data_IF_139675195254
#
_entry.id   IF_139675195254
#
_cell.length_a   1.000
_cell.length_b   1.000
_cell.length_c   1.000
_cell.angle_alpha   90.00
_cell.angle_beta   90.00
_cell.angle_gamma   90.00
#
_symmetry.space_group_name_H-M   'P 1'
#
loop_
_entity.id
_entity.type
_entity.pdbx_description
1 polymer ?
#
# COMPACT_ATOMS: atom_id res chain seq x y z
N UNK A 1 -2.13 24.80 56.80
CA UNK A 1 -4.04 23.92 56.41
C UNK A 1 -4.14 23.03 56.19
N UNK A 2 -3.49 21.95 57.22
CA UNK A 2 -4.13 20.09 56.95
C UNK A 2 -5.27 19.75 56.60
N UNK A 3 -5.89 19.35 54.85
CA UNK A 3 -7.23 19.02 54.44
C UNK A 3 -7.83 18.37 55.19
N UNK A 4 -9.08 18.21 55.99
CA UNK A 4 -9.72 17.54 56.99
C UNK A 4 -10.40 16.53 55.98
N UNK A 5 -9.97 15.27 56.80
CA UNK A 5 -10.17 13.73 55.83
C UNK A 5 -11.43 13.58 55.26
N UNK A 6 -12.84 14.46 55.42
CA UNK A 6 -14.04 14.32 54.94
C UNK A 6 -13.45 15.01 53.72
N UNK A 7 -12.41 15.98 53.15
CA UNK A 7 -12.41 17.18 52.50
C UNK A 7 -11.18 15.88 50.77
N UNK A 8 -10.96 15.00 52.03
CA UNK A 8 -9.63 14.00 51.10
C UNK A 8 -10.42 13.26 50.51
N UNK A 9 -11.68 12.34 51.25
CA UNK A 9 -12.01 11.16 50.53
C UNK A 9 -13.09 11.23 49.47
N UNK A 10 -13.68 13.33 49.60
CA UNK A 10 -14.61 13.55 48.60
C UNK A 10 -13.64 13.68 47.33
N UNK A 11 -12.11 14.39 47.48
CA UNK A 11 -10.93 14.54 46.57
C UNK A 11 -10.62 13.52 45.38
N UNK A 12 -10.64 12.10 46.82
CA UNK A 12 -10.18 10.87 46.34
C UNK A 12 -11.21 9.95 45.40
N UNK A 13 -13.10 10.45 45.82
CA UNK A 13 -13.64 10.28 45.09
C UNK A 13 -14.16 10.86 43.86
N UNK A 14 -13.87 11.76 43.67
CA UNK A 14 -13.76 12.62 42.36
C UNK A 14 -12.87 11.99 41.56
N UNK A 15 -12.11 11.84 41.63
CA UNK A 15 -10.52 11.14 40.80
C UNK A 15 -11.23 9.55 40.28
N UNK A 16 -11.70 9.25 41.40
CA UNK A 16 -12.45 7.47 41.46
C UNK A 16 -13.32 7.53 39.94
N UNK A 17 -13.76 8.92 39.78
CA UNK A 17 -14.83 8.85 39.37
C UNK A 17 -14.22 9.33 38.26
N UNK A 18 -13.65 10.27 37.39
CA UNK A 18 -12.52 11.02 36.12
C UNK A 18 -11.97 9.60 35.91
N UNK A 19 -11.24 8.65 36.54
CA UNK A 19 -10.60 7.51 36.21
C UNK A 19 -11.85 6.68 35.11
N UNK A 20 -12.72 6.43 36.34
CA UNK A 20 -13.99 5.33 35.93
C UNK A 20 -14.20 5.59 34.06
N UNK A 21 -14.41 7.75 34.11
CA UNK A 21 -14.97 8.02 32.66
C UNK A 21 -13.64 7.73 31.28
N UNK A 22 -12.27 7.89 31.72
CA UNK A 22 -11.34 7.68 31.07
C UNK A 22 -11.35 5.96 30.87
N UNK A 23 -11.52 5.40 31.30
CA UNK A 23 -11.44 3.81 31.40
C UNK A 23 -12.78 3.51 30.19
N UNK A 24 -13.64 4.10 30.22
CA UNK A 24 -15.15 3.43 29.22
C UNK A 24 -14.77 4.55 28.07
N UNK A 25 -14.08 5.60 27.94
CA UNK A 25 -13.82 5.98 26.68
C UNK A 25 -12.79 4.75 26.05
N UNK A 26 -11.79 4.84 26.97
CA UNK A 26 -10.46 3.88 26.48
C UNK A 26 -10.97 2.85 26.30
N UNK A 27 -11.88 2.18 26.58
CA UNK A 27 -12.82 0.83 26.10
C UNK A 27 -13.51 0.80 24.89
N UNK A 28 -14.51 2.04 24.70
CA UNK A 28 -15.21 2.20 23.42
C UNK A 28 -14.08 2.31 22.55
N UNK A 29 -12.86 3.11 22.41
CA UNK A 29 -11.38 3.54 21.49
C UNK A 29 -11.66 1.83 21.11
N UNK A 30 -11.12 1.18 22.10
CA UNK A 30 -10.85 -0.16 21.83
C UNK A 30 -11.25 -0.83 21.37
N UNK A 31 -12.83 -0.66 21.31
CA UNK A 31 -13.97 -1.83 20.85
C UNK A 31 -13.97 -1.23 19.58
N UNK A 32 -13.94 0.08 19.04
CA UNK A 32 -14.14 0.49 17.58
C UNK A 32 -12.58 0.14 16.29
N UNK A 33 -11.46 0.07 17.21
CA UNK A 33 -10.13 -0.69 16.68
C UNK A 33 -10.47 -1.78 16.40
N UNK A 34 -10.85 -2.75 17.65
CA UNK A 34 -11.18 -4.15 17.48
C UNK A 34 -11.77 -4.27 16.07
N UNK A 35 -12.77 -3.50 15.93
CA UNK A 35 -13.91 -3.96 14.87
C UNK A 35 -13.46 -3.36 13.50
N UNK A 36 -12.56 -2.23 13.49
CA UNK A 36 -11.81 -1.93 12.61
C UNK A 36 -11.09 -3.06 11.65
N UNK A 37 -9.89 -3.43 12.69
CA UNK A 37 -9.18 -4.44 12.57
C UNK A 37 -9.66 -5.65 11.84
N UNK A 38 -10.94 -6.15 12.08
CA UNK A 38 -11.61 -7.06 11.94
C UNK A 38 -12.11 -6.89 10.06
N UNK A 39 -12.74 -5.59 10.33
CA UNK A 39 -13.16 -5.09 8.69
C UNK A 39 -11.84 -5.37 7.73
N UNK A 40 -10.61 -4.68 7.95
CA UNK A 40 -9.35 -4.67 7.24
C UNK A 40 -9.27 -5.99 7.32
N UNK A 41 -9.14 -7.18 8.36
CA UNK A 41 -8.73 -8.79 7.53
C UNK A 41 -9.50 -9.19 6.64
N UNK A 42 -10.96 -8.65 6.75
CA UNK A 42 -11.99 -9.37 5.74
C UNK A 42 -11.89 -8.43 4.48
N UNK A 43 -11.48 -7.49 4.12
CA UNK A 43 -11.10 -6.97 3.02
C UNK A 43 -9.53 -7.25 2.41
N UNK A 44 -8.42 -7.98 3.52
CA UNK A 44 -7.63 -8.93 2.53
C UNK A 44 -7.73 -10.15 2.52
N UNK A 45 -8.47 -10.48 3.27
CA UNK A 45 -9.12 -11.96 3.42
C UNK A 45 -9.74 -12.12 1.45
N UNK A 46 -10.92 -11.22 1.19
CA UNK A 46 -11.80 -11.01 0.29
C UNK A 46 -10.38 -10.89 -1.39
N UNK A 47 -9.52 -9.83 -0.97
CA UNK A 47 -8.59 -9.36 -2.10
C UNK A 47 -7.74 -11.05 -2.17
N UNK A 48 -7.13 -11.51 -1.25
CA UNK A 48 -6.43 -12.34 -1.65
C UNK A 48 -7.10 -13.95 -2.23
N UNK A 49 -8.29 -13.88 -2.15
CA UNK A 49 -9.40 -14.51 -2.94
C UNK A 49 -9.19 -14.44 -3.99
N UNK A 50 -9.44 -13.03 -4.35
CA UNK A 50 -9.77 -12.48 -5.94
C UNK A 50 -8.22 -12.47 -6.51
N UNK A 51 -7.72 -12.22 -6.14
CA UNK A 51 -5.96 -12.93 -6.81
C UNK A 51 -5.71 -14.36 -6.64
N UNK A 52 -5.80 -15.29 -5.87
CA UNK A 52 -6.00 -16.90 -6.00
C UNK A 52 -7.12 -16.63 -7.52
N UNK A 53 -8.47 -16.50 -6.87
CA UNK A 53 -9.49 -16.87 -8.49
C UNK A 53 -9.44 -16.17 -9.65
N UNK A 54 -7.88 -15.16 -9.66
CA UNK A 54 -7.65 -14.71 -11.12
C UNK A 54 -6.38 -15.35 -11.56
N UNK A 55 -5.36 -15.83 -10.39
CA UNK A 55 -4.30 -16.07 -10.65
C UNK A 55 -4.74 -17.70 -11.51
N UNK A 56 -5.45 -18.22 -10.99
CA UNK A 56 -6.06 -19.68 -10.98
C UNK A 56 -6.68 -19.74 -12.41
N UNK A 57 -7.29 -18.96 -12.58
CA UNK A 57 -7.79 -18.34 -14.77
C UNK A 57 -6.65 -18.26 -15.11
N UNK A 58 -5.37 -17.00 -14.97
CA UNK A 58 -4.63 -17.18 -15.83
C UNK A 58 -3.47 -18.08 -15.55
N UNK A 59 -3.56 -18.91 -15.04
CA UNK A 59 -2.80 -20.50 -15.32
C UNK A 59 -3.60 -21.30 -15.73
N UNK A 60 -4.66 -21.18 -15.37
CA UNK A 60 -5.30 -22.22 -16.88
C UNK A 60 -5.53 -21.98 -18.60
N UNK A 61 -5.35 -20.62 -18.35
CA UNK A 61 -5.52 -20.03 -19.71
C UNK A 61 -3.90 -19.90 -21.02
N UNK A 62 -2.98 -20.21 -19.56
CA UNK A 62 -1.53 -20.69 -20.15
C UNK A 62 -1.28 -21.96 -20.27
N UNK A 63 -2.58 -22.90 -20.20
CA UNK A 63 -2.26 -24.56 -20.65
C UNK A 63 -3.11 -25.03 -21.52
N UNK A 64 -4.44 -23.99 -22.19
CA UNK A 64 -4.84 -24.33 -23.01
C UNK A 64 -4.91 -23.54 -24.54
N UNK A 65 -3.57 -24.38 -25.44
CA UNK A 65 -3.79 -23.46 -26.86
C UNK A 65 -2.32 -22.23 -27.29
N UNK A 66 -1.11 -22.53 -27.11
CA UNK A 66 -0.34 -22.31 -28.47
C UNK A 66 -0.85 -22.93 -29.24
N UNK A 67 -1.49 -22.35 -29.94
CA UNK A 67 -1.62 -22.00 -31.75
C UNK A 67 -2.52 -20.51 -31.98
N UNK A 68 -1.26 -20.13 -32.79
CA UNK A 68 -1.85 -19.40 -33.63
C UNK A 68 -2.86 -17.96 -33.72
N UNK A 69 -1.82 -16.56 -34.06
CA UNK A 69 -3.21 -15.47 -34.11
C UNK A 69 -3.49 -14.79 -33.81
N UNK A 70 -2.54 -13.40 -33.61
CA UNK A 70 -2.64 -12.15 -33.23
C UNK A 70 -3.91 -11.52 -32.02
N UNK A 71 -3.57 -10.65 -31.15
CA UNK A 71 -3.60 -9.14 -31.07
C UNK A 71 -4.71 -9.52 -29.64
N UNK A 72 -3.94 -10.19 -28.54
CA UNK A 72 -4.41 -9.33 -27.44
C UNK A 72 -3.33 -9.28 -25.90
N UNK A 73 -3.34 -7.79 -25.94
CA UNK A 73 -2.49 -6.93 -24.41
C UNK A 73 -1.99 -8.01 -23.06
N UNK A 74 -0.97 -8.43 -22.96
CA UNK A 74 -0.35 -9.14 -22.29
C UNK A 74 -0.70 -8.38 -20.73
N UNK A 75 -0.84 -8.92 -19.64
CA UNK A 75 -0.66 -8.48 -18.20
C UNK A 75 -0.14 -10.21 -17.94
N UNK A 76 1.29 -10.25 -18.63
CA UNK A 76 2.66 -10.93 -18.26
C UNK A 76 2.91 -11.22 -17.04
N UNK A 77 2.86 -12.02 -16.15
CA UNK A 77 3.53 -12.33 -14.63
C UNK A 77 5.07 -11.27 -14.85
N UNK A 78 5.57 -10.67 -13.47
CA UNK A 78 6.26 -9.94 -12.95
C UNK A 78 7.73 -10.75 -13.65
N UNK A 79 8.64 -10.89 -14.70
CA UNK A 79 9.84 -11.66 -14.95
C UNK A 79 10.07 -10.04 -14.73
N UNK A 80 11.27 -10.18 -13.81
CA UNK A 80 11.98 -9.36 -13.59
C UNK A 80 12.76 -8.59 -14.40
N UNK A 81 12.99 -8.96 -15.51
CA UNK A 81 13.46 -8.48 -16.89
C UNK A 81 12.72 -7.61 -17.67
N UNK A 82 10.93 -7.68 -17.14
CA UNK A 82 10.12 -6.57 -17.93
C UNK A 82 9.73 -5.63 -16.99
N UNK A 83 10.31 -5.20 -16.22
CA UNK A 83 9.83 -4.44 -15.01
C UNK A 83 10.71 -2.70 -15.49
N UNK A 84 11.91 -2.63 -16.23
CA UNK A 84 11.77 -1.15 -16.74
C UNK A 84 11.58 -1.09 -17.72
N UNK A 85 11.02 -2.16 -18.64
CA UNK A 85 9.76 -1.95 -20.06
C UNK A 85 8.43 -1.43 -18.95
N UNK A 86 7.82 -1.77 -17.66
CA UNK A 86 6.93 -1.26 -17.68
C UNK A 86 6.71 0.25 -17.08
N UNK A 87 8.44 -0.01 -16.24
CA UNK A 87 7.94 1.73 -15.54
C UNK A 87 8.40 2.62 -16.89
N UNK A 88 8.71 2.25 -17.80
CA UNK A 88 9.42 3.32 -19.10
C UNK A 88 7.73 3.54 -19.52
N UNK A 89 7.06 2.48 -20.04
CA UNK A 89 5.27 2.32 -20.78
C UNK A 89 5.08 3.09 -20.28
N UNK A 90 5.11 3.32 -19.30
CA UNK A 90 4.06 3.78 -17.71
C UNK A 90 4.55 5.41 -17.97
N UNK A 91 5.79 5.77 -17.66
CA UNK A 91 6.24 6.86 -17.92
C UNK A 91 5.83 7.66 -19.33
N UNK A 92 5.86 6.66 -20.36
CA UNK A 92 5.45 7.17 -21.63
C UNK A 92 4.29 7.85 -21.50
N UNK A 93 3.19 7.54 -21.30
CA UNK A 93 1.62 7.84 -21.44
C UNK A 93 1.59 8.84 -20.69
N UNK A 94 2.18 9.39 -20.25
CA UNK A 94 2.34 10.91 -19.31
C UNK A 94 3.26 11.65 -19.05
N UNK A 95 3.92 11.82 -20.41
CA UNK A 95 5.66 12.41 -20.97
C UNK A 95 5.72 13.97 -20.12
N UNK A 96 4.25 14.35 -19.65
CA UNK A 96 4.94 15.87 -18.88
C UNK A 96 4.78 15.27 -17.53
N UNK A 97 4.52 14.01 -16.75
CA UNK A 97 4.38 14.50 -15.22
C UNK A 97 5.44 14.15 -14.79
N UNK A 98 5.56 14.32 -13.45
CA UNK A 98 6.93 13.97 -12.59
C UNK A 98 6.56 12.20 -12.07
N UNK A 99 7.40 11.63 -12.05
CA UNK A 99 7.39 10.29 -11.11
C UNK A 99 8.20 10.14 -9.92
N UNK A 100 7.66 10.00 -9.00
CA UNK A 100 8.67 9.48 -8.07
C UNK A 100 8.67 7.63 -7.60
N UNK A 101 9.46 7.39 -7.00
CA UNK A 101 9.79 5.49 -7.06
C UNK A 101 8.81 4.82 -6.27
N UNK A 102 7.89 5.89 -5.51
CA UNK A 102 7.03 5.61 -4.42
C UNK A 102 5.93 5.77 -5.69
N UNK A 103 5.26 6.33 -6.14
CA UNK A 103 4.14 6.82 -7.41
C UNK A 103 4.15 5.27 -8.17
N UNK A 104 5.36 5.36 -8.96
CA UNK A 104 5.25 4.09 -10.20
C UNK A 104 5.19 2.92 -8.84
N UNK A 105 5.41 2.58 -7.60
CA UNK A 105 5.91 1.29 -7.17
C UNK A 105 3.65 1.31 -7.03
N UNK A 106 3.29 2.27 -6.99
CA UNK A 106 1.92 1.94 -6.46
C UNK A 106 0.91 1.87 -7.81
N UNK A 107 1.50 2.81 -8.94
CA UNK A 107 0.81 2.77 -10.11
C UNK A 107 1.11 1.38 -10.72
N UNK A 108 2.68 0.49 -10.94
CA UNK A 108 2.70 -0.83 -11.66
C UNK A 108 2.12 -1.99 -10.13
N UNK A 109 1.45 -1.75 -9.21
CA UNK A 109 1.18 -2.44 -8.39
C UNK A 109 2.52 -3.43 -8.02
N UNK A 110 3.61 -2.91 -7.02
CA UNK A 110 4.93 -3.35 -7.02
C UNK A 110 5.22 -3.29 -5.73
N UNK A 111 5.36 -4.56 -4.86
CA UNK A 111 5.64 -4.93 -3.48
C UNK A 111 6.76 -4.23 -3.30
N UNK A 112 7.72 -3.94 -4.11
CA UNK A 112 9.15 -3.33 -3.29
C UNK A 112 9.77 -2.14 -3.64
N UNK A 113 9.37 -1.31 -3.43
CA UNK A 113 10.20 -0.22 -3.73
C UNK A 113 11.60 0.08 -4.50
N UNK A 114 12.26 -0.83 -3.86
CA UNK A 114 13.65 -0.92 -4.37
C UNK A 114 14.16 -1.52 -5.60
N UNK A 115 13.13 -2.25 -6.16
CA UNK A 115 12.36 -2.76 -7.59
C UNK A 115 12.56 -2.03 -8.02
N UNK A 116 11.87 -0.79 -8.19
CA UNK A 116 11.78 0.77 -8.95
C UNK A 116 12.63 1.50 -8.98
N UNK A 117 13.46 1.65 -8.00
CA UNK A 117 14.45 2.41 -8.04
C UNK A 117 15.56 1.82 -8.38
N UNK A 118 15.63 0.46 -8.38
CA UNK A 118 17.03 -0.36 -9.58
C UNK A 118 16.54 -0.14 -10.87
N UNK A 119 15.19 -0.28 -11.33
CA UNK A 119 14.70 -0.23 -12.40
C UNK A 119 14.64 1.49 -12.86
N UNK A 120 14.65 2.37 -12.61
CA UNK A 120 14.72 3.93 -12.52
C UNK A 120 16.29 3.96 -12.97
N UNK A 121 16.93 3.27 -12.15
CA UNK A 121 18.85 3.52 -12.11
C UNK A 121 18.88 2.94 -13.63
N UNK A 122 18.59 1.64 -13.84
CA UNK A 122 18.54 1.34 -15.19
C UNK A 122 18.34 2.16 -16.24
N UNK A 123 17.06 2.44 -16.25
CA UNK A 123 16.46 3.35 -17.03
C UNK A 123 17.54 4.73 -17.57
N UNK A 124 18.09 5.63 -16.25
CA UNK A 124 18.22 6.65 -16.68
C UNK A 124 20.37 6.39 -16.89
N UNK A 125 20.32 5.35 -16.57
CA UNK A 125 22.11 5.12 -17.25
C UNK A 125 21.97 4.93 -18.67
N UNK A 126 20.63 4.13 -19.22
CA UNK A 126 20.44 4.36 -20.49
C UNK A 126 19.70 5.27 -21.44
N UNK A 127 20.05 6.61 -20.27
CA UNK A 127 19.55 7.66 -21.11
C UNK A 127 17.65 7.63 -21.41
N UNK A 128 17.11 7.21 -21.04
CA UNK A 128 15.78 7.08 -21.48
C UNK A 128 14.72 7.03 -20.10
N UNK A 129 15.32 7.65 -19.31
CA UNK A 129 14.55 8.65 -18.26
C UNK A 129 15.85 9.32 -17.70
N UNK A 130 15.34 10.87 -16.88
CA UNK A 130 16.26 11.59 -16.73
C UNK A 130 15.43 12.45 -15.43
N UNK A 131 16.67 12.17 -14.08
CA UNK A 131 16.50 12.88 -12.63
C UNK A 131 16.20 14.27 -12.82
N UNK A 132 14.73 15.34 -12.33
CA UNK A 132 15.19 16.38 -12.52
C UNK A 132 15.75 16.91 -11.19
N UNK A 133 15.55 18.32 -10.87
CA UNK A 133 16.27 19.14 -10.11
C UNK A 133 15.52 19.17 -8.82
N UNK A 134 14.27 18.44 -8.81
CA UNK A 134 13.59 17.97 -7.28
C UNK A 134 14.23 16.61 -7.05
N UNK A 135 14.42 16.56 -5.69
CA UNK A 135 15.25 15.51 -4.73
C UNK A 135 14.08 14.21 -4.72
N UNK A 136 14.08 13.49 -6.00
CA UNK A 136 13.80 11.72 -5.91
C UNK A 136 12.72 11.68 -7.20
N UNK A 137 12.70 12.87 -7.82
CA UNK A 137 11.29 12.67 -9.27
C UNK A 137 11.93 12.22 -10.45
N UNK A 138 11.42 11.81 -11.33
CA UNK A 138 11.91 11.51 -12.54
C UNK A 138 10.76 11.84 -13.83
N UNK A 139 11.31 12.06 -15.21
CA UNK A 139 10.65 12.62 -16.21
C UNK A 139 11.47 11.57 -17.29
N UNK A 140 10.60 11.54 -18.64
CA UNK A 140 11.50 10.98 -19.83
C UNK A 140 12.65 11.96 -20.10
#
# INVERSE_FOLDING_TARGET
MRKSPRRAVLDDAGRACALGRELDELEAERRRLDDRIRSLEQRLAEAMRKFETSFEKAVEQGSDGHTGGEAATADQAVTPGKLPHRVLTRMRSEPERLFTAALLQAELDIDDVQQVRTALARLAAKRLVRRTDVKGEFTI
#
